data_IF_666650027032
#
_entry.id   IF_666650027032
#
_cell.length_a   1.000
_cell.length_b   1.000
_cell.length_c   1.000
_cell.angle_alpha   90.00
_cell.angle_beta   90.00
_cell.angle_gamma   90.00
#
_symmetry.space_group_name_H-M   'P 1'
#
loop_
_entity.id
_entity.type
_entity.pdbx_description
1 polymer ?
#
# COMPACT_ATOMS: atom_id res chain seq x y z
N UNK A 1 10.25 -19.85 -49.52
CA UNK A 1 10.88 -19.42 -48.83
C UNK A 1 12.10 -19.03 -48.47
N UNK A 2 12.15 -18.31 -47.51
CA UNK A 2 11.51 -18.67 -45.92
C UNK A 2 11.36 -17.24 -45.33
N UNK A 3 10.10 -17.21 -44.45
CA UNK A 3 9.60 -15.90 -43.57
C UNK A 3 10.29 -16.23 -42.49
N UNK A 4 11.46 -15.69 -42.32
CA UNK A 4 12.03 -16.03 -40.54
C UNK A 4 12.91 -14.71 -40.18
N UNK A 5 12.38 -13.91 -39.57
CA UNK A 5 13.25 -12.63 -39.47
C UNK A 5 12.84 -11.90 -39.20
N UNK A 6 11.38 -11.53 -38.28
CA UNK A 6 10.76 -10.43 -37.63
C UNK A 6 11.15 -10.74 -36.25
N UNK A 7 12.31 -10.19 -35.94
CA UNK A 7 13.13 -9.86 -34.65
C UNK A 7 12.02 -8.60 -34.61
N UNK A 8 11.26 -8.44 -33.03
CA UNK A 8 10.34 -7.58 -32.83
C UNK A 8 11.17 -6.62 -31.83
N UNK A 9 12.42 -6.24 -32.94
CA UNK A 9 13.36 -5.16 -32.04
C UNK A 9 12.27 -3.83 -32.04
N UNK A 10 11.54 -3.93 -30.37
CA UNK A 10 11.35 -2.42 -29.94
C UNK A 10 12.65 -1.84 -29.92
N UNK A 11 11.94 -0.79 -31.31
CA UNK A 11 13.21 0.67 -31.14
C UNK A 11 13.46 0.89 -29.85
N UNK A 12 15.11 0.86 -29.75
CA UNK A 12 15.18 1.94 -28.33
C UNK A 12 14.36 2.91 -27.73
N UNK A 13 13.76 3.61 -28.62
CA UNK A 13 13.11 4.67 -28.37
C UNK A 13 11.96 4.62 -27.67
N UNK A 14 11.09 3.21 -28.31
CA UNK A 14 10.08 2.91 -27.60
C UNK A 14 10.18 1.98 -26.47
N UNK A 15 11.25 1.26 -26.51
CA UNK A 15 11.60 0.78 -24.83
C UNK A 15 11.68 2.03 -23.82
N UNK A 16 12.45 2.71 -24.28
CA UNK A 16 12.88 3.94 -23.31
C UNK A 16 11.44 4.75 -22.79
N UNK A 17 10.60 4.82 -23.69
CA UNK A 17 9.21 5.32 -23.55
C UNK A 17 8.47 4.80 -22.07
N UNK A 18 8.43 3.02 -22.66
CA UNK A 18 7.84 2.32 -21.47
C UNK A 18 8.52 2.23 -20.46
N UNK A 19 9.78 1.99 -20.16
CA UNK A 19 10.59 2.18 -18.90
C UNK A 19 9.97 4.01 -18.04
N UNK A 20 10.12 4.63 -19.32
CA UNK A 20 9.34 6.19 -18.63
C UNK A 20 7.64 6.23 -17.78
N UNK A 21 7.11 5.63 -18.69
CA UNK A 21 5.89 5.03 -18.18
C UNK A 21 5.53 4.49 -17.16
N UNK A 22 6.51 3.28 -17.09
CA UNK A 22 6.28 2.49 -15.96
C UNK A 22 6.82 3.29 -14.64
N UNK A 23 8.03 4.22 -14.66
CA UNK A 23 8.22 4.99 -13.74
C UNK A 23 7.08 5.90 -12.97
N UNK A 24 6.42 6.75 -14.16
CA UNK A 24 5.57 7.37 -13.90
C UNK A 24 4.33 6.87 -13.45
N UNK A 25 4.08 5.41 -13.63
CA UNK A 25 3.13 4.67 -12.65
C UNK A 25 3.08 4.14 -11.47
N UNK A 26 4.46 4.03 -11.15
CA UNK A 26 5.37 3.44 -9.91
C UNK A 26 4.82 4.87 -9.06
N UNK A 27 5.44 5.96 -9.26
CA UNK A 27 5.12 7.13 -8.51
C UNK A 27 4.27 7.66 -8.54
N UNK A 28 3.28 7.16 -8.94
CA UNK A 28 1.68 7.59 -9.00
C UNK A 28 0.89 6.44 -8.07
N UNK A 29 1.41 5.68 -8.00
CA UNK A 29 1.36 3.89 -6.82
C UNK A 29 1.88 4.49 -5.61
N UNK A 30 3.13 4.65 -5.69
CA UNK A 30 3.54 4.87 -4.37
C UNK A 30 2.72 6.24 -3.71
N UNK A 31 2.42 7.17 -4.02
CA UNK A 31 1.21 8.42 -3.87
C UNK A 31 0.53 8.03 -3.33
N UNK A 32 -0.44 7.46 -4.00
CA UNK A 32 -1.92 6.43 -3.73
C UNK A 32 -1.74 5.89 -2.52
N UNK A 33 -0.97 5.07 -2.20
CA UNK A 33 -0.43 4.28 -1.02
C UNK A 33 0.02 4.82 -0.07
N UNK A 34 0.85 5.72 -0.01
CA UNK A 34 1.21 6.86 1.66
C UNK A 34 -0.18 7.63 1.55
N UNK A 35 -1.11 7.85 0.48
CA UNK A 35 -2.51 8.89 1.53
C UNK A 35 -3.34 7.54 1.70
N UNK A 36 -3.10 6.68 1.36
CA UNK A 36 -4.09 5.39 1.43
C UNK A 36 -4.07 5.20 3.29
N UNK A 37 -2.41 4.92 3.10
CA UNK A 37 -1.97 4.52 4.56
C UNK A 37 -2.41 6.05 5.61
N UNK A 38 -2.10 7.14 5.49
CA UNK A 38 -2.31 8.17 6.07
C UNK A 38 -3.71 8.43 6.37
N UNK A 39 -4.85 8.41 5.60
CA UNK A 39 -5.83 8.41 5.65
C UNK A 39 -6.70 7.21 6.20
N UNK A 40 -6.19 5.89 6.71
CA UNK A 40 -6.40 5.11 7.44
C UNK A 40 -5.61 4.65 8.48
N UNK A 41 -4.62 5.51 8.85
CA UNK A 41 -3.84 5.73 10.47
C UNK A 41 -4.56 6.93 11.18
N UNK A 42 -5.33 7.94 10.18
CA UNK A 42 -6.26 9.13 11.13
C UNK A 42 -7.39 8.09 11.37
N UNK A 43 -7.88 7.43 10.59
CA UNK A 43 -9.63 6.81 10.73
C UNK A 43 -9.73 6.50 11.88
N UNK A 44 -7.85 4.77 11.81
CA UNK A 44 -7.69 4.17 13.16
C UNK A 44 -7.37 5.27 14.48
N UNK A 45 -6.91 5.91 14.47
CA UNK A 45 -6.50 6.86 15.80
C UNK A 45 -7.75 7.82 16.44
N UNK A 46 -8.61 7.96 15.43
CA UNK A 46 -9.63 9.23 15.63
C UNK A 46 -10.95 8.04 16.24
N UNK A 47 -11.00 7.07 15.85
CA UNK A 47 -12.10 5.97 16.21
C UNK A 47 -11.72 5.80 17.75
N UNK A 48 -13.05 6.26 18.71
CA UNK A 48 -12.72 6.15 20.20
C UNK A 48 -12.49 4.59 20.59
N UNK A 49 -11.29 4.21 20.36
CA UNK A 49 -12.13 2.38 20.63
C UNK A 49 -11.69 2.40 22.22
N UNK A 50 -12.30 1.75 22.93
CA UNK A 50 -12.75 1.48 24.45
C UNK A 50 -11.52 0.44 24.96
N UNK A 51 -11.15 -0.36 23.72
CA UNK A 51 -9.81 -0.97 24.06
C UNK A 51 -8.77 -1.13 23.76
N UNK A 52 -8.59 0.22 23.96
CA UNK A 52 -6.92 0.75 23.27
C UNK A 52 -6.58 0.49 21.80
N UNK A 53 -5.45 0.70 21.47
CA UNK A 53 -4.63 0.71 20.48
C UNK A 53 -3.35 0.79 20.40
N UNK A 54 -2.90 0.34 19.57
CA UNK A 54 -1.18 -0.31 18.65
C UNK A 54 -0.14 0.86 19.70
N UNK A 55 -0.79 2.08 19.67
CA UNK A 55 0.35 3.26 19.96
C UNK A 55 -0.07 3.36 21.51
N UNK A 56 -0.94 3.24 21.75
CA UNK A 56 -1.37 3.42 23.42
C UNK A 56 -1.37 2.45 24.24
N UNK A 57 -1.26 1.12 24.19
CA UNK A 57 -1.27 -0.33 24.38
C UNK A 57 -2.91 -0.41 24.33
N UNK A 58 -3.20 -1.83 25.07
CA UNK A 58 -4.40 -2.21 25.17
C UNK A 58 -5.20 -2.88 26.61
N UNK A 59 -4.40 -2.04 27.55
CA UNK A 59 -4.37 -1.94 28.59
C UNK A 59 -5.98 -2.13 29.64
N UNK A 60 -6.69 -1.25 29.15
CA UNK A 60 -8.37 -1.10 29.55
C UNK A 60 -8.55 -2.40 29.07
N UNK A 61 -8.85 -2.60 27.92
CA UNK A 61 -9.67 -4.45 27.59
C UNK A 61 -8.94 -5.16 28.56
N UNK A 62 -7.77 -5.47 28.59
CA UNK A 62 -7.23 -6.39 29.28
C UNK A 62 -7.27 -6.44 30.93
N UNK A 63 -7.47 -4.98 31.34
CA UNK A 63 -7.98 -4.79 32.45
C UNK A 63 -9.84 -5.60 33.00
N UNK A 64 -10.47 -5.17 32.10
CA UNK A 64 -11.81 -5.29 31.81
C UNK A 64 -11.72 -7.30 31.84
N UNK A 65 -10.62 -7.62 30.61
CA UNK A 65 -10.96 -9.27 30.77
C UNK A 65 -10.89 -10.17 32.28
N UNK A 66 -10.22 -9.71 33.46
CA UNK A 66 -9.94 -9.79 34.74
C UNK A 66 -11.23 -10.17 35.38
N UNK A 67 -11.82 -9.31 35.16
CA UNK A 67 -13.52 -9.33 35.58
C UNK A 67 -14.63 -9.90 35.49
N UNK A 68 -14.39 -10.64 34.18
CA UNK A 68 -15.50 -11.75 33.47
C UNK A 68 -14.96 -12.68 33.80
N UNK A 69 -14.09 -13.41 35.04
CA UNK A 69 -14.11 -14.47 35.40
C UNK A 69 -14.47 -14.97 37.04
N UNK A 70 -15.53 -14.17 37.02
CA UNK A 70 -16.41 -14.36 38.04
C UNK A 70 -18.07 -14.77 37.81
#
# INVERSE_FOLDING_TARGET
MDSEGQRTSSSPAAMLAAILCKRTKLHEELRNIEKQVYDMETSYLQDPSQCGNVLKGFEGFLSSSKNTTL
#
